data_IF_502619251220
#
_entry.id   IF_502619251220
#
_cell.length_a   1.000
_cell.length_b   1.000
_cell.length_c   1.000
_cell.angle_alpha   90.00
_cell.angle_beta   90.00
_cell.angle_gamma   90.00
#
_symmetry.space_group_name_H-M   'P 1'
#
loop_
_entity.id
_entity.type
_entity.pdbx_description
1 polymer ?
#
# COMPACT_ATOMS: atom_id res chain seq x y z
N UNK A 1 -32.92 -28.14 44.82
CA UNK A 1 -33.70 -27.84 44.02
C UNK A 1 -32.73 -26.99 42.95
N UNK A 2 -33.03 -27.01 41.46
CA UNK A 2 -32.15 -27.03 40.63
C UNK A 2 -31.89 -25.18 40.42
N UNK A 3 -30.95 -24.90 40.39
CA UNK A 3 -30.41 -23.50 39.76
C UNK A 3 -31.04 -23.68 38.47
N UNK A 4 -32.06 -22.52 38.30
CA UNK A 4 -32.45 -21.64 37.44
C UNK A 4 -31.71 -22.01 36.01
N UNK A 5 -31.67 -22.30 35.55
CA UNK A 5 -31.17 -22.34 33.76
C UNK A 5 -31.19 -20.86 33.56
N UNK A 6 -30.30 -19.92 33.61
CA UNK A 6 -30.01 -18.45 32.79
C UNK A 6 -29.42 -19.03 31.43
N UNK A 7 -30.18 -19.23 30.36
CA UNK A 7 -29.83 -19.17 29.18
C UNK A 7 -29.68 -18.03 28.60
N UNK A 8 -28.42 -16.98 29.50
CA UNK A 8 -27.84 -16.56 28.57
C UNK A 8 -27.27 -16.21 27.70
N UNK A 9 -28.08 -15.59 26.66
CA UNK A 9 -28.23 -15.50 25.47
C UNK A 9 -26.55 -15.11 24.65
N UNK A 10 -25.72 -15.96 24.82
CA UNK A 10 -24.29 -16.08 24.44
C UNK A 10 -24.93 -15.40 22.61
N UNK A 11 -25.50 -14.32 22.64
CA UNK A 11 -25.51 -13.82 21.18
C UNK A 11 -23.78 -13.96 20.41
N UNK A 12 -23.88 -15.05 19.33
CA UNK A 12 -22.70 -15.50 18.90
C UNK A 12 -21.73 -14.17 18.06
N UNK A 13 -20.46 -13.90 18.71
CA UNK A 13 -20.13 -12.78 18.40
C UNK A 13 -19.14 -13.05 16.81
N UNK A 14 -19.11 -14.38 17.00
CA UNK A 14 -18.44 -15.02 15.41
C UNK A 14 -19.62 -15.09 14.58
N UNK A 15 -21.01 -15.48 14.63
CA UNK A 15 -21.64 -15.22 13.48
C UNK A 15 -21.73 -13.56 13.20
N UNK A 16 -21.69 -12.78 13.97
CA UNK A 16 -21.59 -11.09 13.58
C UNK A 16 -20.70 -11.18 12.82
N UNK A 17 -19.18 -11.24 13.34
CA UNK A 17 -18.05 -11.17 12.36
C UNK A 17 -18.41 -12.23 11.19
N UNK A 18 -19.25 -13.11 10.76
CA UNK A 18 -19.65 -13.70 9.57
C UNK A 18 -20.83 -13.06 8.82
N UNK A 19 -21.60 -12.09 9.68
CA UNK A 19 -22.63 -10.96 8.75
C UNK A 19 -21.67 -10.32 8.59
N UNK A 20 -20.40 -10.04 9.10
CA UNK A 20 -19.48 -8.40 8.40
C UNK A 20 -19.05 -9.08 7.28
N UNK A 21 -18.35 -9.91 7.32
CA UNK A 21 -18.10 -10.12 5.82
C UNK A 21 -18.84 -10.11 4.63
N UNK A 22 -20.30 -10.52 5.01
CA UNK A 22 -21.54 -10.29 4.39
C UNK A 22 -21.90 -8.79 3.93
N UNK A 23 -21.86 -7.40 4.79
CA UNK A 23 -21.55 -5.86 4.71
C UNK A 23 -20.50 -5.92 3.74
N UNK A 24 -19.51 -6.20 3.61
CA UNK A 24 -18.29 -5.87 2.52
C UNK A 24 -19.18 -6.40 0.86
N UNK A 25 -20.13 -7.14 1.12
CA UNK A 25 -20.85 -7.57 -0.14
C UNK A 25 -21.90 -6.09 -0.38
N UNK A 26 -22.40 -6.02 1.04
CA UNK A 26 -23.18 -4.80 0.43
C UNK A 26 -23.18 -3.13 0.26
N UNK A 27 -21.47 -3.09 -0.19
CA UNK A 27 -20.60 -2.01 -0.52
C UNK A 27 -21.15 -2.53 -2.15
N UNK A 28 -20.62 -3.53 -2.40
CA UNK A 28 -20.55 -4.16 -3.95
C UNK A 28 -21.89 -3.96 -4.22
N UNK A 29 -22.67 -4.38 -3.68
CA UNK A 29 -23.94 -4.27 -4.37
C UNK A 29 -24.73 -3.07 -4.96
N UNK A 30 -24.12 -2.36 -3.69
CA UNK A 30 -24.34 -0.71 -3.47
C UNK A 30 -23.72 -0.16 -5.11
N UNK A 31 -22.27 -0.19 -5.31
CA UNK A 31 -21.50 0.51 -6.63
C UNK A 31 -21.99 -0.29 -7.59
N UNK A 32 -23.05 -1.51 -7.76
CA UNK A 32 -23.37 -2.25 -8.72
C UNK A 32 -24.35 -1.04 -8.78
N UNK A 33 -25.41 -1.52 -8.21
CA UNK A 33 -26.59 -0.57 -8.44
C UNK A 33 -26.45 0.57 -8.97
N UNK A 34 -25.73 1.58 -8.53
CA UNK A 34 -25.44 3.02 -9.13
C UNK A 34 -24.89 3.04 -10.31
N UNK A 35 -23.94 1.96 -10.80
CA UNK A 35 -23.55 1.89 -11.95
C UNK A 35 -24.96 1.31 -13.10
N UNK A 36 -25.73 0.55 -12.68
CA UNK A 36 -27.22 -0.05 -13.10
C UNK A 36 -28.34 1.01 -13.23
N UNK A 37 -28.63 2.03 -12.51
CA UNK A 37 -29.12 2.91 -12.42
C UNK A 37 -29.24 3.98 -13.53
N UNK A 38 -27.59 4.25 -13.35
CA UNK A 38 -26.73 5.28 -14.29
C UNK A 38 -26.99 4.57 -15.82
N UNK A 39 -26.68 3.49 -16.00
CA UNK A 39 -26.52 2.55 -16.97
C UNK A 39 -27.68 2.56 -17.99
N UNK A 40 -29.11 2.58 -17.00
CA UNK A 40 -30.59 2.48 -17.85
C UNK A 40 -30.87 3.97 -18.29
N UNK A 41 -30.17 5.06 -17.42
CA UNK A 41 -30.72 6.71 -17.44
C UNK A 41 -29.87 6.98 -18.90
N UNK A 42 -28.46 6.53 -19.16
CA UNK A 42 -28.31 6.95 -20.29
C UNK A 42 -28.56 5.98 -21.58
N UNK A 43 -28.61 4.81 -21.71
CA UNK A 43 -28.76 4.06 -22.65
C UNK A 43 -30.26 3.82 -22.83
N UNK A 44 -31.26 4.27 -22.00
CA UNK A 44 -32.70 3.98 -22.05
C UNK A 44 -33.33 5.33 -22.25
N UNK A 45 -32.90 6.06 -21.44
CA UNK A 45 -33.72 7.52 -21.05
C UNK A 45 -33.20 8.47 -22.46
N UNK A 46 -31.84 8.68 -22.38
CA UNK A 46 -31.20 9.40 -23.31
C UNK A 46 -31.38 9.37 -24.42
N UNK A 47 -30.98 8.28 -24.93
CA UNK A 47 -30.10 7.44 -26.28
C UNK A 47 -31.24 6.88 -26.80
N UNK A 48 -32.36 6.38 -25.74
CA UNK A 48 -33.02 5.26 -26.55
C UNK A 48 -34.39 5.80 -27.65
N UNK A 49 -34.61 7.37 -27.06
CA UNK A 49 -35.74 7.96 -28.04
C UNK A 49 -34.46 8.05 -29.07
N UNK A 50 -33.44 8.80 -29.39
CA UNK A 50 -33.00 8.88 -29.86
C UNK A 50 -32.45 7.85 -31.15
N UNK A 51 -32.70 6.82 -30.78
CA UNK A 51 -32.55 5.62 -31.95
C UNK A 51 -33.51 5.18 -32.43
N UNK A 52 -35.03 5.58 -31.59
CA UNK A 52 -36.12 4.99 -32.54
C UNK A 52 -36.62 6.15 -33.24
N UNK A 53 -36.69 7.69 -32.77
CA UNK A 53 -36.50 8.51 -33.59
C UNK A 53 -36.00 8.73 -35.45
N UNK A 54 -34.90 7.90 -35.39
CA UNK A 54 -34.55 7.82 -36.53
C UNK A 54 -34.02 9.44 -37.21
N UNK A 55 -32.83 9.19 -38.46
CA UNK A 55 -32.01 10.60 -39.04
C UNK A 55 -30.65 10.87 -38.66
N UNK A 56 -30.24 11.54 -38.68
CA UNK A 56 -28.44 11.91 -38.63
C UNK A 56 -28.26 11.78 -37.11
N UNK A 57 -28.89 12.05 -36.44
CA UNK A 57 -28.43 12.11 -35.11
C UNK A 57 -28.26 10.28 -34.63
N UNK A 58 -28.87 9.47 -34.67
CA UNK A 58 -28.62 8.44 -34.96
C UNK A 58 -27.45 7.44 -34.87
N UNK A 59 -26.46 8.02 -36.23
CA UNK A 59 -24.66 7.67 -36.26
C UNK A 59 -24.70 8.25 -34.88
N UNK A 60 -24.51 9.68 -34.63
CA UNK A 60 -23.58 10.34 -33.50
C UNK A 60 -24.02 9.13 -32.31
N UNK A 61 -25.26 9.21 -32.32
CA UNK A 61 -25.90 8.83 -30.82
C UNK A 61 -25.40 6.57 -31.08
N UNK A 62 -25.40 6.47 -31.78
CA UNK A 62 -24.34 5.16 -31.99
C UNK A 62 -23.32 4.88 -31.57
N UNK A 63 -22.55 5.82 -31.96
CA UNK A 63 -20.72 6.18 -31.93
C UNK A 63 -20.64 6.46 -30.49
N UNK A 64 -21.73 7.47 -29.68
CA UNK A 64 -21.08 7.38 -28.22
C UNK A 64 -21.80 6.12 -27.62
N UNK A 65 -22.57 5.76 -27.86
CA UNK A 65 -23.06 4.62 -27.20
C UNK A 65 -21.89 3.38 -26.90
N UNK A 66 -21.52 3.05 -28.08
CA UNK A 66 -20.16 1.98 -28.52
C UNK A 66 -19.30 2.81 -27.52
N UNK A 67 -18.46 3.64 -27.23
CA UNK A 67 -17.98 4.33 -26.62
C UNK A 67 -18.27 4.01 -25.24
N UNK A 68 -19.25 4.37 -24.52
CA UNK A 68 -20.13 4.27 -23.36
C UNK A 68 -19.61 2.65 -22.65
N UNK A 69 -20.31 2.06 -23.89
CA UNK A 69 -20.56 0.58 -23.57
C UNK A 69 -19.04 -0.24 -23.30
N UNK A 70 -17.81 0.25 -24.56
CA UNK A 70 -16.63 -0.12 -24.13
C UNK A 70 -16.13 0.35 -23.04
N UNK A 71 -16.41 1.31 -22.49
CA UNK A 71 -15.98 2.13 -21.29
C UNK A 71 -16.64 1.54 -20.12
N UNK A 72 -17.85 1.40 -20.09
CA UNK A 72 -18.28 0.58 -18.85
C UNK A 72 -17.77 -1.25 -18.73
N UNK A 73 -17.48 -2.03 -19.99
CA UNK A 73 -16.99 -2.73 -19.85
C UNK A 73 -15.50 -2.97 -19.07
N UNK A 74 -14.81 -1.77 -19.40
CA UNK A 74 -13.54 -1.66 -19.00
C UNK A 74 -13.82 -1.08 -17.75
N UNK A 75 -14.37 -0.89 -17.13
CA UNK A 75 -15.32 -0.22 -16.02
C UNK A 75 -15.14 -1.88 -14.50
N UNK A 76 -16.49 -2.14 -15.85
CA UNK A 76 -17.04 -3.42 -14.68
C UNK A 76 -15.50 -4.69 -14.73
N UNK A 77 -15.05 -4.38 -15.47
CA UNK A 77 -13.72 -5.80 -15.35
C UNK A 77 -12.59 -5.40 -14.60
N UNK A 78 -11.98 -3.84 -14.70
CA UNK A 78 -11.79 -3.59 -13.74
C UNK A 78 -12.05 -3.56 -12.52
N UNK A 79 -13.37 -3.31 -11.60
CA UNK A 79 -13.84 -3.23 -10.71
C UNK A 79 -14.02 -4.82 -10.18
N UNK A 80 -14.18 -5.74 -10.93
CA UNK A 80 -14.91 -7.20 -10.77
C UNK A 80 -13.59 -7.73 -10.73
N UNK A 81 -12.24 -7.29 -11.59
CA UNK A 81 -10.57 -8.37 -11.01
C UNK A 81 -10.88 -7.53 -9.49
N UNK A 82 -10.56 -6.41 -8.81
CA UNK A 82 -10.66 -5.99 -8.13
C UNK A 82 -11.03 -6.67 -6.92
N UNK A 83 -12.41 -6.90 -7.02
CA UNK A 83 -13.43 -7.62 -5.68
C UNK A 83 -12.87 -9.04 -5.87
N UNK A 84 -12.69 -9.84 -6.76
CA UNK A 84 -12.37 -11.14 -7.15
C UNK A 84 -10.52 -11.39 -6.54
N UNK A 85 -10.12 -10.13 -6.76
CA UNK A 85 -8.58 -10.59 -7.23
C UNK A 85 -8.22 -11.07 -5.45
N UNK A 86 -7.52 -11.89 -5.07
CA UNK A 86 -7.01 -12.25 -3.38
C UNK A 86 -5.74 -11.62 -2.87
N UNK A 87 -6.10 -10.61 -2.08
CA UNK A 87 -4.87 -9.42 -1.66
C UNK A 87 -3.70 -10.48 -1.35
N UNK A 88 -3.43 -11.48 -1.49
CA UNK A 88 -2.45 -12.63 -1.06
C UNK A 88 -2.22 -12.80 0.19
N UNK A 89 -1.23 -14.13 0.56
CA UNK A 89 -1.17 -14.56 2.09
C UNK A 89 0.16 -13.65 2.48
N UNK A 90 0.52 -13.71 3.50
CA UNK A 90 1.89 -13.27 4.01
C UNK A 90 2.79 -14.59 3.35
N UNK A 91 4.53 -14.45 2.85
CA UNK A 91 5.11 -15.78 2.79
C UNK A 91 4.97 -16.43 4.14
N UNK A 92 5.53 -17.55 4.16
CA UNK A 92 5.82 -18.81 4.95
C UNK A 92 7.16 -18.58 6.46
N UNK A 93 7.79 -17.63 5.51
CA UNK A 93 9.53 -17.42 5.78
C UNK A 93 9.65 -16.02 6.34
N UNK A 94 8.28 -15.52 6.15
CA UNK A 94 7.98 -13.96 6.73
C UNK A 94 8.73 -13.56 8.43
N UNK A 95 9.61 -12.88 8.87
CA UNK A 95 10.12 -12.47 10.13
C UNK A 95 9.89 -11.18 9.92
N UNK A 96 9.64 -10.14 10.83
CA UNK A 96 9.85 -9.12 11.21
C UNK A 96 11.02 -8.97 11.50
N UNK A 97 12.19 -9.09 11.06
CA UNK A 97 13.54 -8.40 11.36
C UNK A 97 13.21 -7.04 11.96
N UNK A 98 12.94 -6.51 12.98
CA UNK A 98 12.88 -5.15 13.36
C UNK A 98 14.22 -4.95 14.24
N UNK A 99 15.77 -5.18 13.16
CA UNK A 99 16.71 -4.85 13.90
C UNK A 99 17.21 -3.61 12.95
N UNK A 100 16.22 -2.59 12.12
CA UNK A 100 16.56 -1.62 11.86
C UNK A 100 16.50 -0.28 12.54
N UNK A 101 15.56 -0.15 14.17
CA UNK A 101 15.27 0.53 14.86
C UNK A 101 16.48 0.49 15.90
N UNK A 102 17.17 -0.31 15.60
CA UNK A 102 18.22 -0.19 16.65
C UNK A 102 19.34 0.34 15.93
N UNK A 103 19.28 1.48 15.19
CA UNK A 103 19.94 2.63 14.98
C UNK A 103 20.15 3.54 16.40
N UNK A 104 21.40 2.75 17.18
CA UNK A 104 21.62 3.92 17.88
C UNK A 104 21.21 4.43 19.15
N UNK A 105 21.19 2.99 19.91
CA UNK A 105 21.41 3.80 21.78
C UNK A 105 22.81 3.42 22.39
N UNK A 106 23.48 4.28 21.36
CA UNK A 106 25.13 4.42 21.56
C UNK A 106 25.55 3.74 23.35
N UNK A 107 26.01 2.74 23.65
CA UNK A 107 26.16 2.57 25.15
C UNK A 107 27.55 3.38 25.24
N UNK A 108 27.62 4.14 25.95
CA UNK A 108 28.41 5.10 26.22
C UNK A 108 28.04 6.60 27.32
N UNK A 109 27.39 6.67 28.08
CA UNK A 109 27.63 7.23 29.61
C UNK A 109 27.45 6.22 30.42
N UNK A 110 27.82 5.69 31.18
CA UNK A 110 27.89 5.47 32.53
C UNK A 110 28.84 4.55 33.29
N UNK A 111 30.23 4.69 32.67
CA UNK A 111 31.39 3.69 33.82
C UNK A 111 33.02 4.47 33.37
N UNK A 112 33.30 5.42 32.84
CA UNK A 112 34.45 5.87 33.09
C UNK A 112 34.12 7.34 33.55
N UNK A 113 33.58 7.98 34.43
CA UNK A 113 33.52 9.07 35.50
C UNK A 113 33.83 8.67 36.91
N UNK A 114 34.97 7.80 37.29
CA UNK A 114 35.38 7.92 38.58
C UNK A 114 36.62 8.27 38.49
N UNK A 115 37.49 9.46 38.18
CA UNK A 115 38.79 10.13 38.33
C UNK A 115 38.15 11.50 38.58
N UNK A 116 39.63 12.01 39.58
CA UNK A 116 38.89 12.95 40.31
C UNK A 116 39.37 14.41 39.58
N UNK A 117 37.83 14.94 39.19
CA UNK A 117 37.65 15.80 38.29
C UNK A 117 37.28 17.61 38.90
N UNK A 118 38.30 18.28 38.88
CA UNK A 118 38.28 19.92 39.68
C UNK A 118 37.26 20.55 39.44
N UNK A 119 36.55 21.08 39.61
CA UNK A 119 35.43 21.58 39.02
C UNK A 119 35.31 23.17 37.75
N UNK A 120 36.92 23.69 38.38
CA UNK A 120 37.76 24.66 37.23
C UNK A 120 37.72 24.72 35.48
N UNK A 121 38.03 22.88 35.16
CA UNK A 121 37.64 22.45 34.01
C UNK A 121 36.83 21.68 33.30
N UNK A 122 35.72 21.71 34.07
CA UNK A 122 34.46 20.66 33.37
C UNK A 122 33.78 21.48 32.63
N UNK A 123 33.52 23.22 32.67
CA UNK A 123 32.92 24.16 31.82
C UNK A 123 33.73 23.81 30.53
N UNK A 124 34.63 24.39 30.06
CA UNK A 124 35.20 24.24 28.96
C UNK A 124 35.64 22.92 28.29
N UNK A 125 35.45 21.40 28.93
CA UNK A 125 35.03 20.07 28.52
C UNK A 125 33.75 19.63 27.84
N UNK A 126 32.83 20.44 29.08
CA UNK A 126 31.40 19.65 28.78
C UNK A 126 30.61 20.47 27.57
N UNK A 127 31.45 21.98 27.39
CA UNK A 127 30.90 22.58 26.13
C UNK A 127 31.06 22.03 24.38
N UNK A 128 32.72 21.55 24.68
CA UNK A 128 33.17 20.62 23.73
C UNK A 128 32.51 19.37 23.61
N UNK A 129 32.16 18.82 24.70
CA UNK A 129 31.17 17.85 24.28
C UNK A 129 29.59 17.59 24.02
N UNK A 130 28.91 18.82 24.22
CA UNK A 130 27.45 19.73 23.99
C UNK A 130 27.98 19.98 22.58
N UNK A 131 29.22 20.65 22.11
CA UNK A 131 29.51 20.93 20.67
C UNK A 131 29.51 19.86 19.51
N UNK A 132 30.22 18.62 20.15
CA UNK A 132 30.45 17.41 19.60
C UNK A 132 29.31 16.64 19.40
N UNK A 133 28.46 16.62 20.33
CA UNK A 133 26.94 16.00 20.32
C UNK A 133 26.19 16.83 19.31
N UNK A 134 26.38 17.91 19.22
CA UNK A 134 25.94 19.35 18.66
C UNK A 134 25.60 18.89 16.50
N UNK A 135 26.70 18.60 16.22
CA UNK A 135 27.54 18.24 15.46
C UNK A 135 26.72 16.51 14.71
N UNK A 136 26.89 15.85 15.54
CA UNK A 136 26.72 14.06 16.15
C UNK A 136 25.10 14.05 15.51
N UNK A 137 24.28 14.57 16.54
CA UNK A 137 22.85 14.76 16.09
C UNK A 137 22.37 14.85 14.58
N UNK A 138 22.94 16.03 14.73
CA UNK A 138 22.63 17.04 13.05
C UNK A 138 22.81 15.78 11.74
N UNK A 139 23.83 15.27 11.56
CA UNK A 139 24.47 14.09 10.85
C UNK A 139 23.49 12.81 10.68
N UNK A 140 22.41 12.48 11.42
CA UNK A 140 21.68 11.51 11.23
C UNK A 140 20.17 12.00 11.08
N UNK A 141 20.09 12.74 10.67
CA UNK A 141 18.31 13.13 10.37
C UNK A 141 18.26 12.85 9.16
N UNK A 142 18.84 12.03 7.94
CA UNK A 142 18.28 11.46 6.71
C UNK A 142 18.36 9.53 7.34
N UNK A 143 16.64 9.33 7.64
CA UNK A 143 16.82 8.30 7.80
C UNK A 143 16.76 7.35 6.41
N UNK A 144 17.94 6.51 6.29
CA UNK A 144 18.29 6.07 5.24
C UNK A 144 17.39 5.05 4.32
N UNK A 145 16.90 4.98 4.28
CA UNK A 145 16.17 4.00 3.63
C UNK A 145 16.48 3.07 3.38
N UNK A 146 16.45 1.43 3.75
CA UNK A 146 17.29 0.35 2.93
C UNK A 146 16.58 -0.34 1.72
N UNK A 147 15.65 -0.06 1.67
CA UNK A 147 15.26 0.15 0.28
C UNK A 147 15.19 0.92 -0.94
N UNK A 148 15.52 2.00 -0.60
CA UNK A 148 15.53 3.07 -1.38
C UNK A 148 16.49 3.43 -1.99
N UNK A 149 17.03 2.60 -3.35
CA UNK A 149 17.97 2.22 -4.19
C UNK A 149 17.70 3.85 -5.38
N UNK A 150 17.44 4.85 -4.55
CA UNK A 150 17.57 5.77 -5.12
C UNK A 150 16.18 6.03 -6.24
N UNK A 151 16.18 7.62 -6.30
CA UNK A 151 14.87 8.03 -7.40
C UNK A 151 14.29 7.08 -8.88
N UNK A 152 15.60 7.07 -9.59
CA UNK A 152 15.51 6.36 -10.78
C UNK A 152 15.27 5.01 -10.62
N UNK A 153 16.09 4.36 -9.58
CA UNK A 153 15.99 3.04 -9.63
C UNK A 153 14.27 2.41 -8.87
N UNK A 154 14.11 3.26 -8.34
CA UNK A 154 12.91 2.80 -7.24
C UNK A 154 11.20 3.17 -7.95
N UNK A 155 11.56 4.00 -9.36
CA UNK A 155 10.99 4.30 -10.08
C UNK A 155 10.60 3.65 -11.08
N UNK A 156 11.55 2.58 -11.51
CA UNK A 156 11.84 1.83 -12.52
C UNK A 156 11.16 0.78 -11.53
N UNK A 157 11.41 0.25 -10.56
CA UNK A 157 10.70 -0.76 -9.99
C UNK A 157 9.03 -0.63 -10.18
N UNK A 158 8.37 0.42 -9.57
CA UNK A 158 6.99 0.30 -9.09
C UNK A 158 6.33 0.74 -10.57
N UNK A 159 7.19 1.49 -11.87
CA UNK A 159 6.61 1.25 -12.97
C UNK A 159 6.86 0.92 -14.23
N UNK A 160 8.19 -0.28 -14.20
CA UNK A 160 8.93 -1.11 -15.13
C UNK A 160 9.47 0.15 -15.85
N UNK A 161 10.57 -0.60 -16.87
CA UNK A 161 11.61 0.30 -17.46
C UNK A 161 10.80 0.57 -18.86
N UNK A 162 9.70 0.02 -19.10
CA UNK A 162 9.18 0.79 -20.11
C UNK A 162 7.66 1.33 -19.98
N UNK A 163 7.93 3.10 -20.77
CA UNK A 163 7.42 3.89 -20.11
C UNK A 163 5.93 3.65 -21.17
N UNK A 164 6.05 2.71 -22.50
CA UNK A 164 4.34 2.26 -22.54
C UNK A 164 3.04 1.62 -21.55
N UNK A 165 3.68 1.08 -20.30
CA UNK A 165 3.34 0.27 -19.67
C UNK A 165 3.28 1.35 -18.56
N UNK A 166 3.22 2.31 -18.04
CA UNK A 166 3.15 3.62 -16.97
C UNK A 166 1.48 4.06 -17.37
N UNK A 167 0.74 4.12 -18.43
CA UNK A 167 -0.38 3.91 -18.53
C UNK A 167 -1.23 3.44 -18.25
N UNK A 168 -1.17 2.00 -18.47
CA UNK A 168 -1.69 1.06 -18.06
C UNK A 168 -0.70 0.19 -16.46
N UNK A 169 -1.94 -0.35 -15.87
CA UNK A 169 -1.23 -1.33 -14.62
C UNK A 169 -0.57 -2.65 -15.28
N UNK A 170 0.47 -2.68 -16.03
CA UNK A 170 0.61 -3.90 -16.55
C UNK A 170 2.14 -3.54 -16.70
N UNK A 171 2.89 -4.55 -16.97
CA UNK A 171 4.59 -4.94 -17.09
C UNK A 171 5.12 -5.94 -18.16
N UNK A 172 5.56 -5.48 -18.81
CA UNK A 172 6.26 -6.14 -19.93
C UNK A 172 6.81 -7.57 -18.74
N UNK A 173 6.78 -8.71 -19.92
CA UNK A 173 7.28 -10.34 -19.50
C UNK A 173 8.74 -10.22 -18.83
N UNK A 174 9.55 -9.83 -19.84
CA UNK A 174 11.05 -8.85 -19.17
C UNK A 174 11.02 -8.40 -18.22
N UNK A 175 10.43 -7.88 -17.71
CA UNK A 175 10.17 -6.82 -16.26
C UNK A 175 9.84 -7.65 -15.19
N UNK A 176 8.67 -8.56 -15.58
CA UNK A 176 8.14 -9.71 -14.44
C UNK A 176 9.41 -10.33 -14.14
N UNK A 177 10.24 -11.12 -15.26
CA UNK A 177 11.37 -11.79 -15.09
C UNK A 177 12.35 -10.63 -14.27
N UNK A 178 12.86 -9.82 -14.35
CA UNK A 178 14.02 -9.19 -13.96
C UNK A 178 13.75 -8.49 -12.70
N UNK A 179 12.87 -7.98 -12.46
CA UNK A 179 11.88 -6.90 -11.37
C UNK A 179 11.66 -8.14 -10.01
N UNK A 180 12.78 -8.14 -9.03
CA UNK A 180 12.13 -9.77 -8.30
C UNK A 180 11.13 -8.95 -6.87
N UNK A 181 11.60 -7.32 -7.10
CA UNK A 181 10.21 -7.10 -6.11
C UNK A 181 8.46 -7.12 -6.74
N UNK A 182 8.87 -7.76 -8.05
CA UNK A 182 7.16 -8.32 -8.96
C UNK A 182 6.84 -9.51 -8.31
N UNK A 183 8.10 -10.38 -7.70
CA UNK A 183 7.61 -11.73 -7.21
C UNK A 183 7.35 -11.91 -6.21
N UNK A 184 7.25 -10.75 -5.45
CA UNK A 184 6.80 -10.32 -3.90
C UNK A 184 7.73 -11.61 -3.05
N UNK A 185 8.67 -11.91 -3.51
CA UNK A 185 9.51 -12.67 -2.90
C UNK A 185 10.74 -11.91 -1.96
N UNK A 186 11.24 -10.98 -2.96
CA UNK A 186 12.50 -10.67 -1.73
C UNK A 186 12.95 -9.14 -2.61
N UNK A 187 12.55 -8.10 -1.62
CA UNK A 187 13.51 -6.72 -2.43
C UNK A 187 14.96 -6.59 -2.35
N UNK A 188 15.12 -5.90 -3.42
CA UNK A 188 16.59 -5.18 -3.24
C UNK A 188 17.31 -4.41 -2.47
N UNK A 189 18.23 -4.41 -1.38
CA UNK A 189 18.85 -4.05 -0.60
C UNK A 189 19.27 -3.06 -1.37
N UNK A 190 20.10 -1.95 -0.69
CA UNK A 190 21.40 -1.52 -0.89
C UNK A 190 22.99 -2.63 -1.10
N UNK A 191 23.69 -2.22 -1.79
CA UNK A 191 24.82 -3.13 -1.33
C UNK A 191 25.51 -2.88 0.01
N UNK A 192 25.61 -1.50 0.65
CA UNK A 192 25.80 -1.35 1.37
C UNK A 192 25.66 -2.00 3.13
N UNK A 193 24.61 -2.71 3.06
CA UNK A 193 23.86 -3.76 3.60
C UNK A 193 23.87 -4.65 3.16
N UNK A 194 23.71 -5.21 2.49
CA UNK A 194 23.74 -6.53 1.70
C UNK A 194 25.32 -7.61 2.52
N UNK A 195 26.10 -6.61 2.61
CA UNK A 195 27.64 -6.97 3.63
C UNK A 195 27.44 -7.36 4.61
N UNK A 196 26.35 -6.95 5.35
CA UNK A 196 26.27 -7.08 7.06
C UNK A 196 25.60 -8.48 7.32
N UNK A 197 25.27 -9.29 6.53
CA UNK A 197 24.47 -10.39 6.67
C UNK A 197 25.50 -11.66 6.51
N UNK A 198 26.80 -12.23 7.43
CA UNK A 198 27.42 -13.20 7.64
C UNK A 198 27.69 -13.63 9.09
#
# INVERSE_FOLDING_TARGET
MYRSAGVAMAWNVFRFCTALKGLGSIMILLVLSIVGVTYYAVVLCNYGPALLTGGATTLAALAVLLLFHFLLAMLLWSYFSVVFTDPGSVPPNWNLDFDVETGETAPLASSEFNGQMNSHNLWPMAVREIQGLGTAYEKKTTPHWIYDLGRKRNFAQVFGNDRRYWFIPAYSEEDLRRIPALQGLDYPVRPDFAGQEL
#
